data_IF_170501522989
#
_entry.id   IF_170501522989
#
_cell.length_a   1.000
_cell.length_b   1.000
_cell.length_c   1.000
_cell.angle_alpha   90.00
_cell.angle_beta   90.00
_cell.angle_gamma   90.00
#
_symmetry.space_group_name_H-M   'P 1'
#
loop_
_entity.id
_entity.type
_entity.pdbx_description
1 polymer ?
#
# COMPACT_ATOMS: atom_id res chain seq x y z
N UNK A 1 2.83 -3.20 8.95
CA UNK A 1 3.67 -2.48 8.02
C UNK A 1 5.24 -2.64 8.80
N UNK A 2 6.32 -2.41 8.03
CA UNK A 2 7.88 -2.86 8.69
C UNK A 2 8.68 -1.85 8.14
N UNK A 3 9.64 -1.36 8.47
CA UNK A 3 9.41 -0.97 10.20
C UNK A 3 8.13 0.00 10.95
N UNK A 4 7.65 -0.29 11.78
CA UNK A 4 6.47 0.07 12.56
C UNK A 4 7.54 0.96 14.18
N UNK A 5 7.10 1.94 14.38
CA UNK A 5 6.45 3.13 13.43
C UNK A 5 7.80 3.11 12.07
N UNK A 6 7.21 4.22 11.16
CA UNK A 6 8.00 4.30 10.27
C UNK A 6 9.38 5.37 10.80
N UNK A 7 10.47 4.74 9.96
CA UNK A 7 11.77 5.95 10.40
C UNK A 7 11.82 6.40 9.39
N UNK A 8 12.33 7.79 9.41
CA UNK A 8 13.00 8.52 8.52
C UNK A 8 14.51 8.07 8.16
N UNK A 9 14.28 8.22 6.73
CA UNK A 9 15.27 8.09 5.66
C UNK A 9 15.33 6.56 5.57
N UNK A 10 14.33 5.93 5.56
CA UNK A 10 14.26 4.48 5.90
C UNK A 10 13.27 3.89 4.62
N UNK A 11 13.03 2.82 4.13
CA UNK A 11 11.67 2.42 3.52
C UNK A 11 11.12 1.64 4.70
N UNK A 12 9.78 2.42 4.60
CA UNK A 12 8.47 1.17 5.10
C UNK A 12 7.79 0.43 4.12
N UNK A 13 7.63 -0.49 4.62
CA UNK A 13 6.91 -1.56 3.27
C UNK A 13 5.48 -1.55 3.86
N UNK A 14 4.78 -1.61 3.20
CA UNK A 14 3.32 -1.59 3.54
C UNK A 14 2.82 -3.28 2.74
N UNK A 15 2.33 -4.09 3.56
CA UNK A 15 2.42 -5.67 3.50
C UNK A 15 0.72 -5.93 3.54
N UNK A 16 -0.26 -6.39 2.15
CA UNK A 16 -1.60 -6.54 1.98
C UNK A 16 -1.76 -7.70 1.67
N UNK A 17 -2.90 -8.80 2.03
CA UNK A 17 -3.58 -9.73 1.87
C UNK A 17 -4.27 -8.97 1.10
N UNK A 18 -4.57 -10.05 -0.08
CA UNK A 18 -5.79 -9.38 -1.27
C UNK A 18 -6.42 -10.76 -1.96
N UNK A 19 -7.49 -10.47 -2.21
CA UNK A 19 -8.23 -12.01 -2.89
C UNK A 19 -8.79 -11.65 -4.11
N UNK A 20 -8.39 -12.34 -5.52
CA UNK A 20 -9.18 -11.66 -6.68
C UNK A 20 -10.10 -12.96 -7.62
N UNK A 21 -11.09 -12.56 -7.63
CA UNK A 21 -12.41 -13.34 -8.38
C UNK A 21 -11.96 -13.56 -10.10
N UNK A 22 -11.08 -12.94 -10.36
CA UNK A 22 -10.04 -13.04 -11.71
C UNK A 22 -8.90 -12.95 -12.06
N UNK A 23 -8.60 -13.03 -13.03
CA UNK A 23 -7.12 -13.05 -13.62
C UNK A 23 -6.72 -11.97 -13.71
N UNK A 24 -5.49 -11.27 -13.13
CA UNK A 24 -5.09 -9.62 -13.50
C UNK A 24 -3.78 -10.41 -13.93
N UNK A 25 -3.80 -9.93 -15.16
CA UNK A 25 -2.94 -9.76 -16.45
C UNK A 25 -2.02 -8.34 -16.55
N UNK A 26 -2.60 -7.32 -15.81
CA UNK A 26 -1.54 -6.23 -15.66
C UNK A 26 -2.13 -5.32 -15.07
N UNK A 27 -1.80 -4.29 -14.74
CA UNK A 27 -2.23 -2.92 -14.21
C UNK A 27 -1.25 -1.86 -13.89
N UNK A 28 -2.33 -0.91 -13.05
CA UNK A 28 -1.27 0.31 -12.41
C UNK A 28 -1.78 -0.03 -10.78
N UNK A 29 -0.61 0.49 -10.17
CA UNK A 29 -1.10 1.07 -8.44
C UNK A 29 -0.64 2.71 -8.53
N UNK A 30 -1.22 3.32 -7.53
CA UNK A 30 -1.11 5.05 -6.61
C UNK A 30 -1.34 4.61 -5.42
N UNK A 31 -0.08 5.19 -4.47
CA UNK A 31 -0.44 5.33 -3.14
C UNK A 31 -0.39 6.71 -3.15
N UNK A 32 -1.49 7.33 -2.37
CA UNK A 32 -1.71 8.74 -1.98
C UNK A 32 -1.39 8.76 -0.72
N UNK A 33 0.06 9.37 0.13
CA UNK A 33 0.01 10.10 1.64
C UNK A 33 -0.12 11.16 1.93
N UNK A 34 -0.69 11.35 2.73
CA UNK A 34 -1.29 12.54 3.53
C UNK A 34 -1.15 13.02 4.77
N UNK A 35 -0.50 13.81 5.15
CA UNK A 35 -0.31 14.20 5.99
C UNK A 35 -2.08 15.32 6.99
N UNK A 36 -2.56 14.81 7.65
CA UNK A 36 -4.01 15.40 7.82
C UNK A 36 -4.20 15.27 6.39
N UNK A 37 -4.89 16.73 5.98
CA UNK A 37 -6.01 16.50 4.50
C UNK A 37 -4.90 17.00 3.35
N UNK A 38 -3.52 16.89 3.42
CA UNK A 38 -2.65 17.74 2.90
C UNK A 38 -1.84 16.56 2.20
N UNK A 39 -2.19 16.00 0.84
CA UNK A 39 -1.32 14.99 -0.14
C UNK A 39 -0.04 15.54 0.12
N UNK A 40 1.04 14.70 0.59
CA UNK A 40 2.45 15.37 0.76
C UNK A 40 3.75 14.17 -0.01
N UNK A 41 2.89 13.23 -0.55
CA UNK A 41 3.64 12.10 -1.37
C UNK A 41 2.78 11.54 -1.82
N UNK A 42 2.80 10.87 -3.31
CA UNK A 42 2.25 10.22 -4.71
C UNK A 42 3.21 9.30 -4.72
N UNK A 43 3.06 8.05 -4.91
CA UNK A 43 3.59 6.81 -5.58
C UNK A 43 2.83 6.17 -6.39
N UNK A 44 3.89 5.54 -7.69
CA UNK A 44 2.82 4.81 -8.27
C UNK A 44 3.67 4.11 -9.21
N UNK A 45 3.04 2.54 -9.54
CA UNK A 45 4.16 2.03 -10.23
C UNK A 45 3.06 0.83 -10.51
N UNK A 46 3.59 -0.56 -11.23
CA UNK A 46 2.54 -1.59 -11.88
C UNK A 46 2.54 -2.65 -11.09
N UNK A 47 1.63 -3.16 -10.92
CA UNK A 47 0.68 -3.62 -10.17
C UNK A 47 1.40 -5.03 -10.22
N UNK A 48 1.71 -5.88 -10.77
CA UNK A 48 2.41 -7.02 -11.29
C UNK A 48 3.65 -6.87 -10.60
N UNK A 49 4.57 -5.84 -10.30
CA UNK A 49 5.41 -5.27 -9.38
C UNK A 49 5.41 -5.56 -8.17
N UNK A 50 4.56 -5.32 -7.38
CA UNK A 50 4.74 -5.17 -5.88
C UNK A 50 3.95 -6.50 -5.42
N UNK A 51 3.39 -7.50 -6.21
CA UNK A 51 2.74 -8.42 -5.91
C UNK A 51 3.85 -10.03 -5.85
N UNK A 52 4.71 -10.30 -5.29
CA UNK A 52 5.68 -11.09 -4.92
C UNK A 52 5.72 -12.78 -5.27
N UNK A 53 3.98 -13.13 -4.43
CA UNK A 53 3.51 -14.49 -5.19
C UNK A 53 3.10 -14.71 -6.42
N UNK A 54 3.07 -13.73 -7.10
CA UNK A 54 2.43 -14.12 -8.64
C UNK A 54 3.45 -13.13 -9.82
N UNK A 55 3.61 -13.62 -10.69
CA UNK A 55 3.83 -12.96 -11.66
C UNK A 55 2.94 -12.73 -12.96
N UNK A 56 2.65 -11.46 -13.18
CA UNK A 56 1.69 -11.44 -14.06
C UNK A 56 1.61 -12.50 -15.33
N UNK A 57 0.40 -13.35 -16.08
CA UNK A 57 -1.24 -13.14 -15.68
C UNK A 57 -0.82 -13.43 -13.73
N UNK A 58 -1.95 -13.01 -12.93
CA UNK A 58 -2.05 -13.68 -11.51
C UNK A 58 -3.94 -14.27 -11.48
N UNK A 59 -3.17 -15.60 -11.55
CA UNK A 59 -4.99 -16.53 -11.50
C UNK A 59 -5.62 -15.63 -10.31
N UNK A 60 -7.07 -16.20 -10.50
CA UNK A 60 -7.97 -15.65 -9.39
C UNK A 60 -7.28 -16.52 -8.15
N UNK A 61 -7.86 -15.54 -7.00
CA UNK A 61 -7.08 -16.23 -5.40
C UNK A 61 -6.58 -15.47 -4.84
N UNK A 62 -6.08 -16.44 -3.68
CA UNK A 62 -5.01 -14.85 -2.61
C UNK A 62 -3.96 -14.84 -2.96
N UNK A 63 -3.56 -13.56 -2.87
CA UNK A 63 -2.36 -12.54 -3.26
C UNK A 63 -1.39 -11.91 -2.11
N UNK A 64 -0.27 -11.46 -2.06
CA UNK A 64 0.27 -10.72 -1.07
C UNK A 64 0.63 -9.60 -2.35
N UNK A 65 0.70 -8.29 -1.47
CA UNK A 65 1.25 -6.85 -2.47
C UNK A 65 2.26 -6.16 -1.06
N UNK A 66 3.36 -6.11 -1.42
CA UNK A 66 4.36 -5.61 -1.09
C UNK A 66 4.52 -3.97 -1.81
N UNK A 67 4.29 -2.98 -1.30
CA UNK A 67 4.89 -1.78 -1.84
C UNK A 67 5.58 -1.20 -0.57
N UNK A 68 6.64 -0.93 -1.23
CA UNK A 68 8.18 -0.26 0.00
C UNK A 68 8.23 1.35 -0.44
N UNK A 69 7.87 2.25 0.64
CA UNK A 69 8.32 3.68 0.16
C UNK A 69 9.00 3.99 0.75
N UNK A 70 9.96 4.99 0.25
CA UNK A 70 11.27 5.45 1.03
C UNK A 70 10.34 6.69 2.17
N UNK A 71 10.52 7.08 3.38
CA UNK A 71 10.30 7.93 4.21
C UNK A 71 11.67 9.05 4.61
N UNK A 72 10.76 10.55 3.65
CA UNK A 72 11.67 11.32 3.90
C UNK A 72 12.76 11.85 4.83
N UNK A 73 13.33 11.94 5.29
CA UNK A 73 14.08 12.09 6.27
C UNK A 73 13.60 13.66 7.04
N UNK A 74 12.86 14.49 6.21
CA UNK A 74 11.65 15.66 6.76
C UNK A 74 10.76 14.84 6.75
N UNK A 75 10.47 14.14 7.47
CA UNK A 75 8.86 14.12 7.42
C UNK A 75 8.80 13.84 8.61
N UNK A 76 7.61 14.84 9.75
CA UNK A 76 7.71 15.20 10.45
C UNK A 76 7.20 13.81 11.36
N UNK A 77 8.07 14.13 12.65
CA UNK A 77 8.19 12.58 13.37
C UNK A 77 6.79 13.08 14.60
N UNK A 78 6.43 12.20 14.87
CA UNK A 78 5.52 11.54 15.99
C UNK A 78 3.72 12.38 15.20
N UNK A 79 3.94 11.97 13.67
CA UNK A 79 2.90 12.71 12.78
C UNK A 79 1.94 11.35 12.41
N UNK A 80 0.97 11.91 12.81
CA UNK A 80 -0.13 10.68 11.86
C UNK A 80 -0.12 10.59 10.15
N UNK A 81 0.33 9.79 9.48
CA UNK A 81 -0.40 9.41 8.35
C UNK A 81 -1.53 8.78 7.67
N UNK A 82 -1.89 9.58 6.74
CA UNK A 82 -2.59 8.39 5.75
C UNK A 82 -2.59 8.22 4.43
N UNK A 83 -3.15 6.87 4.08
CA UNK A 83 -2.43 6.53 2.54
C UNK A 83 -3.58 5.69 2.10
N UNK A 84 -3.72 5.94 0.86
CA UNK A 84 -5.04 5.98 -0.25
C UNK A 84 -4.20 5.08 -0.86
N UNK A 85 -4.33 3.82 -1.15
CA UNK A 85 -4.24 2.66 -2.37
C UNK A 85 -5.07 2.37 -3.06
N UNK A 86 -5.07 2.81 -4.37
CA UNK A 86 -5.56 2.45 -5.46
C UNK A 86 -5.18 1.39 -6.57
N UNK A 87 -5.81 0.34 -7.29
CA UNK A 87 -5.08 -0.49 -8.18
C UNK A 87 -6.35 -0.18 -8.87
N UNK A 88 -5.66 -0.52 -10.28
CA UNK A 88 -6.31 -0.44 -11.92
C UNK A 88 -5.53 -1.54 -12.77
N UNK A 89 -6.78 -2.44 -13.50
CA UNK A 89 -6.18 -3.31 -14.18
C UNK A 89 -5.31 -2.87 -15.62
N UNK A 90 -4.97 -3.32 -16.56
CA UNK A 90 -4.80 -2.98 -17.84
C UNK A 90 -5.50 -2.23 -18.75
N UNK A 91 -6.98 -2.09 -18.35
CA UNK A 91 -8.11 -1.67 -18.96
C UNK A 91 -7.80 0.01 -18.65
N UNK A 92 -7.49 0.43 -17.07
CA UNK A 92 -8.02 1.52 -16.18
C UNK A 92 -8.79 0.86 -15.38
N UNK A 93 -9.65 0.05 -15.03
CA UNK A 93 -10.83 -0.19 -14.84
C UNK A 93 -10.07 -0.75 -13.27
N UNK A 94 -10.58 0.04 -11.87
CA UNK A 94 -10.02 0.20 -10.96
C UNK A 94 -10.46 -1.39 -9.96
N UNK A 95 -9.98 -1.61 -9.36
CA UNK A 95 -10.15 -3.43 -9.19
C UNK A 95 -9.79 -3.50 -7.43
N UNK A 96 -9.25 -2.52 -6.90
CA UNK A 96 -9.20 -2.56 -5.50
C UNK A 96 -8.75 -1.37 -5.33
N UNK A 97 -9.27 -0.54 -3.93
CA UNK A 97 -8.71 0.36 -2.85
C UNK A 97 -8.55 -0.05 -1.68
N UNK A 98 -7.75 0.71 -0.82
CA UNK A 98 -7.78 0.67 0.67
C UNK A 98 -6.87 1.92 1.15
N UNK A 99 -7.95 2.04 2.68
CA UNK A 99 -6.86 3.26 3.14
C UNK A 99 -6.12 2.52 4.35
N UNK A 100 -5.08 3.03 4.42
CA UNK A 100 -4.26 2.85 5.78
C UNK A 100 -3.86 4.16 6.70
N UNK A 101 -3.32 3.79 8.12
CA UNK A 101 -2.90 4.86 8.94
C UNK A 101 -1.28 4.46 9.28
N UNK A 102 -0.45 5.65 9.32
CA UNK A 102 1.08 5.01 10.20
C UNK A 102 1.07 6.45 10.64
N UNK A 103 2.49 6.06 12.02
CA UNK A 103 3.42 7.21 12.44
C UNK A 103 4.71 7.12 11.93
N UNK A 104 5.07 8.22 11.84
CA UNK A 104 6.58 7.81 11.33
C UNK A 104 7.03 8.56 12.64
N UNK A 105 8.26 8.17 13.50
CA UNK A 105 9.16 8.18 14.73
C UNK A 105 8.04 8.55 15.47
N UNK A 106 7.64 7.51 16.64
CA UNK A 106 7.32 7.51 17.68
C UNK A 106 6.82 6.19 18.63
N UNK A 107 6.18 6.14 20.09
CA UNK A 107 6.49 4.89 20.55
C UNK A 107 5.40 4.30 19.81
N UNK A 108 5.76 2.54 19.68
CA UNK A 108 5.14 1.46 18.80
C UNK A 108 3.88 1.29 19.37
N UNK A 109 2.98 2.10 19.71
CA UNK A 109 1.79 1.63 20.51
C UNK A 109 0.78 0.90 19.81
N UNK A 110 0.39 1.34 18.21
CA UNK A 110 -0.67 1.22 17.83
C UNK A 110 0.09 0.18 16.11
N UNK A 111 -0.04 -0.73 16.19
CA UNK A 111 0.81 -1.65 14.79
C UNK A 111 -0.32 -1.06 13.59
N UNK A 112 -0.44 -0.54 12.72
CA UNK A 112 -1.30 -0.67 11.72
C UNK A 112 -1.41 -2.06 11.49
N UNK A 113 -3.36 -2.18 11.17
CA UNK A 113 -3.17 -3.32 10.92
C UNK A 113 -3.20 -4.37 9.84
N UNK A 114 -2.48 -5.44 10.63
CA UNK A 114 -1.58 -6.55 10.35
C UNK A 114 -2.10 -7.57 9.01
N UNK A 115 -3.46 -7.11 8.52
CA UNK A 115 -4.45 -8.17 7.57
C UNK A 115 -5.57 -6.25 6.78
N UNK A 116 -4.98 -5.86 5.87
CA UNK A 116 -5.94 -5.32 5.84
C UNK A 116 -6.58 -6.01 4.60
N UNK A 117 -7.87 -6.89 5.63
CA UNK A 117 -8.86 -7.76 4.55
C UNK A 117 -9.43 -6.27 3.31
N UNK A 118 -9.07 -6.35 2.11
CA UNK A 118 -10.09 -5.65 1.12
C UNK A 118 -11.09 -6.84 1.20
N UNK A 119 -12.30 -6.58 1.76
CA UNK A 119 -13.56 -7.25 1.60
C UNK A 119 -14.13 -6.33 0.53
N UNK A 120 -14.39 -7.05 -0.56
CA UNK A 120 -15.41 -6.54 -1.49
C UNK A 120 -14.25 -6.07 -2.64
N UNK A 121 -14.10 -6.97 -3.63
CA UNK A 121 -13.75 -6.80 -5.21
C UNK A 121 -15.07 -6.71 -6.17
N UNK A 122 -15.92 -5.92 -6.59
CA UNK A 122 -16.66 -5.49 -7.38
C UNK A 122 -16.73 -5.10 -9.01
#
# INVERSE_FOLDING_TARGET
MTPYPAEQSKNATVTAKVTTDFTVSGGDWKVVLKLGVLPVKTVTGKLCNISPDCTCPCAPGNHTIAVSVLVDSFAPSSSDYTGAFTATDSTGAQIGCFDFAFQVGGDSAVQPLDQITVKEWH
#
